data_IF_937362795232
#
_entry.id   IF_937362795232
#
_cell.length_a   1.000
_cell.length_b   1.000
_cell.length_c   1.000
_cell.angle_alpha   90.00
_cell.angle_beta   90.00
_cell.angle_gamma   90.00
#
_symmetry.space_group_name_H-M   'P 1'
#
loop_
_entity.id
_entity.type
_entity.pdbx_description
1 polymer ?
#
# COMPACT_ATOMS: atom_id res chain seq x y z
N UNK A 1 10.82 7.52 -6.07
CA UNK A 1 10.25 7.86 -4.82
C UNK A 1 10.35 9.62 -5.33
N UNK A 2 11.73 10.06 -5.50
CA UNK A 2 11.57 11.41 -5.67
C UNK A 2 10.64 12.43 -6.53
N UNK A 3 10.70 11.63 -7.71
CA UNK A 3 10.20 12.04 -8.44
C UNK A 3 8.61 12.38 -8.64
N UNK A 4 8.05 11.22 -7.40
CA UNK A 4 6.12 11.59 -6.87
C UNK A 4 6.70 12.33 -6.23
N UNK A 5 7.53 12.73 -5.26
CA UNK A 5 7.04 13.72 -4.57
C UNK A 5 7.27 15.09 -4.97
N UNK A 6 8.06 15.35 -6.05
CA UNK A 6 8.18 16.38 -7.06
C UNK A 6 6.37 16.36 -7.78
N UNK A 7 6.07 15.45 -8.47
CA UNK A 7 4.93 15.32 -9.15
C UNK A 7 4.25 16.26 -7.71
N UNK A 8 3.47 15.73 -7.06
CA UNK A 8 2.63 15.95 -5.73
C UNK A 8 2.66 17.59 -5.14
N UNK A 9 3.90 18.17 -5.17
CA UNK A 9 4.43 19.70 -5.37
C UNK A 9 3.89 20.42 -5.71
N UNK A 10 4.42 19.67 -7.02
CA UNK A 10 4.05 20.94 -8.54
C UNK A 10 2.77 20.78 -8.85
N UNK A 11 1.89 19.75 -8.30
CA UNK A 11 0.22 19.45 -8.86
C UNK A 11 -0.56 20.96 -7.55
N UNK A 12 0.20 20.27 -6.09
CA UNK A 12 -0.52 21.43 -5.42
C UNK A 12 0.03 22.76 -5.74
N UNK A 13 1.11 23.25 -6.07
CA UNK A 13 1.13 24.76 -6.30
C UNK A 13 0.78 25.59 -8.01
N UNK A 14 0.32 24.37 -8.56
CA UNK A 14 -0.56 24.89 -9.41
C UNK A 14 -2.30 25.64 -9.27
N UNK A 15 -2.32 24.98 -7.80
CA UNK A 15 -4.13 25.01 -7.24
C UNK A 15 -3.49 26.21 -5.97
N UNK A 16 -2.68 27.50 -5.98
CA UNK A 16 -2.42 28.07 -5.26
C UNK A 16 -3.29 28.67 -4.76
N UNK A 17 -4.57 29.11 -5.48
CA UNK A 17 -5.23 30.20 -5.18
C UNK A 17 -7.04 29.26 -4.69
N UNK A 18 -6.89 27.74 -4.86
CA UNK A 18 -8.15 27.17 -4.51
C UNK A 18 -7.95 26.13 -3.47
N UNK A 19 -8.96 26.27 -2.70
CA UNK A 19 -8.92 24.70 -1.77
C UNK A 19 -8.93 23.57 -2.94
N UNK A 20 -7.79 22.58 -2.35
CA UNK A 20 -7.50 21.33 -2.82
C UNK A 20 -7.43 20.12 -2.14
N UNK A 21 -8.20 19.52 -2.42
CA UNK A 21 -8.22 17.76 -1.83
C UNK A 21 -7.42 17.04 -2.55
N UNK A 22 -6.19 16.96 -1.42
CA UNK A 22 -4.80 16.20 -1.81
C UNK A 22 -4.62 14.61 -1.99
N UNK A 23 -6.05 14.56 -1.83
CA UNK A 23 -7.07 12.94 -1.48
C UNK A 23 -5.89 11.97 -3.14
N UNK A 24 -6.93 12.54 -4.05
CA UNK A 24 -6.17 11.92 -5.56
C UNK A 24 -4.82 12.08 -5.67
N UNK A 25 -4.50 13.11 -5.51
CA UNK A 25 -2.81 13.05 -5.85
C UNK A 25 -1.86 12.31 -4.64
N UNK A 26 -2.06 12.16 -3.67
CA UNK A 26 -1.36 11.49 -2.83
C UNK A 26 -1.40 9.83 -3.10
N UNK A 27 -2.97 9.46 -3.72
CA UNK A 27 -2.90 8.16 -3.92
C UNK A 27 -2.44 7.80 -5.27
N UNK A 28 -2.41 9.04 -6.30
CA UNK A 28 -1.38 8.72 -7.29
C UNK A 28 0.13 8.47 -7.25
N UNK A 29 0.39 9.50 -6.46
CA UNK A 29 1.95 9.18 -5.92
C UNK A 29 2.67 8.14 -5.36
N UNK A 30 1.90 7.89 -4.34
CA UNK A 30 1.76 6.52 -3.48
C UNK A 30 2.02 5.14 -4.09
N UNK A 31 0.38 5.09 -4.71
CA UNK A 31 0.31 4.16 -5.91
C UNK A 31 1.70 3.87 -6.67
N UNK A 32 2.26 5.19 -7.69
CA UNK A 32 3.49 4.70 -8.26
C UNK A 32 4.51 4.50 -7.52
N UNK A 33 5.34 4.94 -6.34
CA UNK A 33 6.21 4.17 -5.32
C UNK A 33 6.05 2.77 -5.27
N UNK A 34 4.94 2.51 -5.02
CA UNK A 34 4.17 0.39 -4.85
C UNK A 34 4.63 0.09 -6.34
N UNK A 35 4.17 0.39 -7.15
CA UNK A 35 4.23 0.10 -8.38
C UNK A 35 5.84 0.37 -9.06
N UNK A 36 5.96 1.01 -8.68
CA UNK A 36 8.28 0.68 -9.34
C UNK A 36 8.41 -0.31 -8.35
N UNK A 37 8.42 -0.28 -6.98
CA UNK A 37 8.98 -1.32 -6.58
C UNK A 37 8.41 -2.67 -6.84
N UNK A 38 6.83 -2.83 -7.00
CA UNK A 38 6.47 -4.03 -6.89
C UNK A 38 7.29 -4.65 -8.84
N UNK A 39 6.67 -4.16 -9.64
CA UNK A 39 6.81 -3.72 -11.05
C UNK A 39 7.33 -3.42 -11.88
N UNK A 40 8.33 -2.47 -11.43
CA UNK A 40 9.58 -1.77 -12.10
C UNK A 40 8.54 -0.93 -13.00
N UNK A 41 7.56 -0.52 -13.19
CA UNK A 41 6.48 0.52 -13.54
C UNK A 41 6.39 1.90 -12.92
N UNK A 42 6.30 2.92 -13.62
CA UNK A 42 5.55 3.88 -13.10
C UNK A 42 4.45 4.30 -14.20
N UNK A 43 3.17 4.83 -13.94
CA UNK A 43 2.10 4.75 -14.57
C UNK A 43 1.91 6.18 -14.62
N UNK A 44 1.53 6.70 -15.91
CA UNK A 44 1.20 8.26 -15.88
C UNK A 44 -0.08 8.19 -15.54
N UNK A 45 -0.23 9.76 -14.88
CA UNK A 45 -1.03 10.04 -14.01
C UNK A 45 -2.67 10.09 -14.77
N UNK A 46 -2.05 10.23 -16.03
CA UNK A 46 -3.71 10.07 -17.13
C UNK A 46 -4.08 9.04 -17.24
N UNK A 47 -3.27 7.79 -17.24
CA UNK A 47 -3.37 6.29 -17.62
C UNK A 47 -4.76 5.73 -17.06
N UNK A 48 -5.76 5.80 -18.07
CA UNK A 48 -7.28 5.07 -18.20
C UNK A 48 -6.83 3.61 -17.53
N UNK A 49 -5.96 2.79 -17.87
CA UNK A 49 -5.76 1.27 -17.48
C UNK A 49 -5.48 1.95 -15.63
N UNK A 50 -4.52 2.50 -15.72
CA UNK A 50 -4.05 2.59 -13.79
C UNK A 50 -4.92 3.33 -13.39
N UNK A 51 -5.73 3.94 -13.80
CA UNK A 51 -6.92 4.76 -13.33
C UNK A 51 -8.28 4.00 -12.95
N UNK A 52 -8.67 3.25 -13.85
CA UNK A 52 -9.27 1.70 -13.91
C UNK A 52 -9.25 1.38 -12.90
N UNK A 53 -7.61 0.21 -12.87
CA UNK A 53 -6.88 -0.80 -11.49
C UNK A 53 -7.22 0.11 -10.13
N UNK A 54 -7.06 1.30 -10.14
CA UNK A 54 -6.86 2.30 -8.77
C UNK A 54 -8.48 2.23 -8.78
N UNK A 55 -9.51 2.61 -9.13
CA UNK A 55 -10.88 2.66 -9.28
C UNK A 55 -11.42 1.14 -8.28
N UNK A 56 -10.63 0.32 -8.92
CA UNK A 56 -11.54 -1.60 -8.69
C UNK A 56 -10.91 -1.37 -7.23
N UNK A 57 -9.71 -0.83 -7.12
CA UNK A 57 -8.94 -1.29 -6.01
C UNK A 57 -9.55 -0.25 -4.41
N UNK A 58 -10.52 0.85 -4.89
CA UNK A 58 -11.62 1.64 -4.01
C UNK A 58 -12.37 1.08 -3.58
N UNK A 59 -13.09 0.50 -4.97
CA UNK A 59 -14.35 0.19 -4.96
C UNK A 59 -13.97 -1.71 -4.31
N UNK A 60 -13.04 -2.34 -3.97
CA UNK A 60 -13.08 -3.58 -3.53
C UNK A 60 -12.93 -3.51 -2.46
N UNK A 61 -12.01 -2.23 -1.50
CA UNK A 61 -12.09 -1.90 -0.11
C UNK A 61 -13.42 -2.32 0.44
N UNK A 62 -14.57 -1.07 -0.13
CA UNK A 62 -15.76 -0.63 -0.23
C UNK A 62 -16.43 -1.91 0.05
N UNK A 63 -16.35 -2.63 -1.33
CA UNK A 63 -17.02 -3.57 -0.96
C UNK A 63 -16.86 -4.96 0.02
N UNK A 64 -15.78 -4.85 0.34
CA UNK A 64 -15.21 -5.68 1.30
C UNK A 64 -15.25 -5.33 2.87
N UNK A 65 -15.38 -3.75 2.97
CA UNK A 65 -16.24 -2.98 4.49
C UNK A 65 -17.94 -3.77 4.67
N UNK A 66 -18.26 -3.85 3.21
CA UNK A 66 -19.79 -4.17 3.41
C UNK A 66 -19.16 -5.79 3.77
N UNK A 67 -18.96 -6.53 3.77
CA UNK A 67 -19.40 -8.14 3.46
C UNK A 67 -17.95 -8.49 4.77
N UNK A 68 -17.23 -7.80 5.02
CA UNK A 68 -16.18 -8.22 6.44
C UNK A 68 -17.21 -9.02 7.86
N UNK A 69 -18.36 -8.72 7.63
CA UNK A 69 -18.87 -9.28 8.98
C UNK A 69 -19.35 -10.94 8.57
N UNK A 70 -19.15 -10.74 7.40
CA UNK A 70 -19.74 -12.56 6.60
C UNK A 70 -18.07 -13.47 7.02
N UNK A 71 -17.20 -12.70 7.28
CA UNK A 71 -16.15 -13.49 7.92
C UNK A 71 -16.38 -14.14 9.14
N UNK A 72 -17.35 -13.47 10.20
CA UNK A 72 -17.36 -13.70 11.29
C UNK A 72 -18.40 -14.63 11.38
N UNK A 73 -19.82 -14.27 10.63
CA UNK A 73 -20.89 -14.86 10.73
C UNK A 73 -21.62 -15.48 9.31
N UNK A 74 -20.84 -16.54 8.87
CA UNK A 74 -21.17 -17.41 7.78
C UNK A 74 -21.99 -17.59 7.12
N UNK A 75 -22.95 -17.66 8.23
CA UNK A 75 -24.47 -17.90 7.96
C UNK A 75 -25.28 -16.72 7.47
N UNK A 76 -24.41 -15.62 7.69
CA UNK A 76 -25.02 -14.21 7.05
C UNK A 76 -25.13 -14.08 5.47
N UNK A 77 -24.29 -14.88 4.73
CA UNK A 77 -24.49 -15.00 3.18
C UNK A 77 -25.17 -15.12 2.62
N UNK A 78 -26.30 -16.15 3.25
CA UNK A 78 -27.26 -16.86 3.00
C UNK A 78 -28.90 -15.26 2.80
N UNK A 79 -28.22 -14.23 3.21
CA UNK A 79 -29.74 -12.99 3.30
C UNK A 79 -29.78 -12.51 2.37
N UNK A 80 -30.75 -12.10 2.20
CA UNK A 80 -31.61 -11.80 0.56
C UNK A 80 -30.66 -10.42 0.36
N UNK A 81 -29.80 -9.86 -0.89
CA UNK A 81 -29.47 -8.45 -1.36
C UNK A 81 -27.23 -9.24 -0.95
N UNK A 82 -27.26 -9.87 0.01
CA UNK A 82 -25.70 -10.30 0.22
C UNK A 82 -25.28 -10.99 -0.89
N UNK A 83 -25.61 -12.06 -1.74
CA UNK A 83 -25.49 -11.87 -2.80
C UNK A 83 -24.76 -11.25 -3.96
N UNK A 84 -25.43 -10.29 -4.19
CA UNK A 84 -25.45 -9.39 -5.33
C UNK A 84 -23.81 -7.98 -4.89
N UNK A 85 -23.95 -8.52 -3.43
CA UNK A 85 -22.66 -7.51 -2.85
C UNK A 85 -21.04 -8.53 -3.04
N UNK A 86 -21.66 -10.17 -2.82
CA UNK A 86 -20.80 -10.82 -3.02
C UNK A 86 -20.10 -11.04 -4.37
N UNK A 87 -21.10 -11.13 -5.41
CA UNK A 87 -20.82 -11.55 -6.62
C UNK A 87 -19.56 -10.25 -7.54
N UNK A 88 -20.61 -8.98 -6.70
CA UNK A 88 -19.43 -7.95 -7.44
C UNK A 88 -18.14 -7.73 -6.49
N UNK A 89 -18.04 -8.32 -5.43
CA UNK A 89 -16.94 -8.16 -4.88
C UNK A 89 -15.51 -9.84 -5.87
N UNK A 90 -16.15 -10.57 -6.53
CA UNK A 90 -15.88 -11.49 -7.19
C UNK A 90 -15.65 -10.91 -8.31
N UNK A 91 -16.40 -10.07 -9.01
CA UNK A 91 -16.70 -9.49 -10.46
C UNK A 91 -15.49 -8.51 -10.27
N UNK A 92 -15.25 -7.51 -9.46
CA UNK A 92 -14.32 -6.54 -9.19
C UNK A 92 -13.20 -7.54 -8.86
N UNK A 93 -12.74 -8.12 -7.98
CA UNK A 93 -11.77 -9.51 -8.00
C UNK A 93 -10.91 -9.85 -9.05
N UNK A 94 -11.75 -10.45 -10.22
CA UNK A 94 -11.37 -10.65 -11.25
C UNK A 94 -10.80 -10.04 -12.52
N UNK A 95 -11.42 -8.57 -12.63
CA UNK A 95 -10.99 -7.45 -13.00
C UNK A 95 -9.58 -6.90 -13.01
N UNK A 96 -9.36 -7.11 -11.53
CA UNK A 96 -7.85 -6.58 -10.83
C UNK A 96 -7.11 -7.81 -11.11
N UNK A 97 -7.48 -8.85 -11.06
CA UNK A 97 -6.62 -10.09 -11.21
C UNK A 97 -6.06 -10.41 -13.13
N UNK A 98 -6.92 -9.86 -13.87
CA UNK A 98 -6.68 -9.66 -15.17
C UNK A 98 -5.70 -8.63 -15.59
N UNK A 99 -5.71 -7.39 -14.74
CA UNK A 99 -4.57 -6.51 -14.87
C UNK A 99 -3.05 -6.65 -14.06
N UNK A 100 -3.89 -7.45 -12.97
CA UNK A 100 -2.02 -8.17 -12.83
C UNK A 100 -1.85 -9.53 -13.48
N UNK A 101 -2.43 -10.53 -14.23
CA UNK A 101 -1.72 -11.22 -15.18
C UNK A 101 -1.31 -10.83 -16.23
N UNK A 102 -2.23 -9.18 -17.02
CA UNK A 102 -1.21 -8.74 -18.16
C UNK A 102 0.25 -8.21 -17.78
N UNK A 103 0.10 -8.06 -16.15
CA UNK A 103 1.85 -7.02 -16.02
C UNK A 103 3.29 -8.40 -16.06
N UNK A 104 2.54 -9.23 -15.18
CA UNK A 104 3.15 -10.65 -15.46
C UNK A 104 3.56 -11.30 -16.33
N UNK A 105 2.56 -11.07 -17.21
CA UNK A 105 3.26 -12.01 -18.65
C UNK A 105 3.86 -10.85 -19.67
N UNK A 106 4.05 -9.58 -19.09
CA UNK A 106 5.17 -8.75 -19.69
C UNK A 106 6.55 -8.65 -18.72
N UNK A 107 5.82 -9.11 -17.52
CA UNK A 107 7.81 -10.00 -17.02
C UNK A 107 7.95 -10.84 -17.33
N UNK A 108 7.46 -11.65 -17.49
CA UNK A 108 8.09 -13.58 -18.08
C UNK A 108 8.43 -13.21 -19.40
N UNK A 109 7.72 -12.34 -20.67
CA UNK A 109 8.40 -12.26 -21.96
C UNK A 109 9.90 -11.47 -21.83
N UNK A 110 9.89 -10.45 -20.56
CA UNK A 110 11.41 -9.67 -20.69
C UNK A 110 12.28 -9.85 -19.66
N UNK A 111 11.90 -11.34 -18.97
CA UNK A 111 12.82 -11.68 -18.00
C UNK A 111 14.39 -11.58 -18.42
N UNK A 112 14.60 -11.20 -17.49
CA UNK A 112 16.97 -11.47 -17.51
C UNK A 112 16.75 -11.92 -15.92
N UNK A 113 17.37 -13.40 -15.61
CA UNK A 113 17.64 -13.99 -14.93
C UNK A 113 18.79 -14.03 -13.97
N UNK A 114 19.93 -12.63 -14.99
CA UNK A 114 21.06 -12.41 -14.18
C UNK A 114 20.78 -11.40 -13.27
N UNK A 115 19.69 -10.61 -13.61
CA UNK A 115 19.71 -9.15 -13.37
C UNK A 115 18.25 -8.73 -13.31
N UNK A 116 17.37 -9.38 -11.61
CA UNK A 116 16.07 -9.47 -11.66
C UNK A 116 15.73 -7.96 -11.48
N UNK A 117 14.48 -7.35 -12.20
CA UNK A 117 14.51 -5.67 -11.81
C UNK A 117 13.62 -5.25 -10.60
N UNK A 118 13.03 -6.04 -10.28
CA UNK A 118 11.69 -6.40 -9.26
C UNK A 118 11.20 -7.48 -8.18
N UNK A 119 10.22 -7.23 -7.80
CA UNK A 119 9.78 -8.39 -7.22
C UNK A 119 9.37 -9.04 -7.90
N UNK A 120 8.40 -9.02 -9.09
CA UNK A 120 8.07 -10.17 -10.05
C UNK A 120 9.17 -10.87 -10.48
N UNK A 121 9.99 -9.99 -11.29
CA UNK A 121 11.37 -10.83 -11.77
C UNK A 121 12.02 -11.97 -10.99
N UNK A 122 12.09 -11.05 -9.46
CA UNK A 122 12.78 -11.94 -8.10
C UNK A 122 11.70 -13.31 -7.83
N UNK A 123 10.35 -13.31 -7.97
CA UNK A 123 9.31 -14.42 -7.91
C UNK A 123 9.50 -15.66 -8.80
N UNK A 124 9.53 -14.39 -10.39
CA UNK A 124 9.45 -15.71 -11.38
C UNK A 124 10.67 -16.67 -11.55
N UNK A 125 11.49 -15.84 -11.11
CA UNK A 125 13.33 -16.94 -10.85
C UNK A 125 13.08 -17.92 -10.10
N UNK A 126 12.17 -17.59 -8.89
CA UNK A 126 12.10 -18.98 -7.93
C UNK A 126 11.35 -19.97 -8.17
N UNK A 127 10.06 -19.62 -9.08
CA UNK A 127 9.29 -20.37 -9.63
C UNK A 127 10.16 -21.25 -10.56
N UNK A 128 10.77 -21.25 -11.37
CA UNK A 128 11.82 -21.56 -12.17
C UNK A 128 12.98 -22.27 -11.55
N UNK A 129 13.63 -22.37 -10.74
CA UNK A 129 14.45 -22.67 -10.03
C UNK A 129 13.37 -24.07 -9.21
N UNK A 130 12.29 -23.52 -8.39
CA UNK A 130 11.64 -24.66 -8.00
C UNK A 130 11.07 -25.64 -9.09
N UNK A 131 11.18 -25.09 -10.09
CA UNK A 131 10.45 -26.22 -11.28
C UNK A 131 11.40 -27.10 -11.58
N UNK A 132 12.96 -26.55 -11.39
CA UNK A 132 14.23 -27.57 -11.92
C UNK A 132 14.30 -28.42 -10.84
N UNK A 133 14.17 -27.57 -9.30
CA UNK A 133 14.85 -28.49 -8.43
C UNK A 133 13.59 -29.91 -7.98
N UNK A 134 12.74 -29.29 -8.52
CA UNK A 134 11.08 -30.53 -8.12
C UNK A 134 10.64 -30.15 -6.77
N UNK A 135 11.51 -28.70 -6.66
CA UNK A 135 10.90 -28.42 -4.91
C UNK A 135 10.14 -27.14 -5.07
N UNK A 136 9.34 -27.71 -4.32
CA UNK A 136 7.63 -26.26 -4.33
C UNK A 136 7.74 -26.44 -2.84
N UNK A 137 8.29 -26.62 -1.83
CA UNK A 137 8.07 -26.58 -0.43
C UNK A 137 7.90 -25.20 -0.46
N UNK A 138 8.71 -24.13 -0.87
CA UNK A 138 8.43 -22.52 -0.50
C UNK A 138 7.33 -21.88 -0.46
N UNK A 139 6.63 -22.53 -1.67
CA UNK A 139 4.94 -22.48 -2.17
C UNK A 139 4.03 -22.73 -1.10
N UNK A 140 4.74 -23.71 -0.36
CA UNK A 140 3.58 -24.50 0.72
C UNK A 140 2.18 -25.08 -0.16
N UNK A 141 2.21 -25.78 -1.12
CA UNK A 141 1.71 -26.60 -2.02
C UNK A 141 0.71 -25.63 -2.89
N UNK A 142 0.45 -24.36 -2.63
CA UNK A 142 -0.14 -23.39 -3.25
C UNK A 142 0.38 -23.06 -4.77
N UNK A 143 -0.77 -22.97 -6.46
CA UNK A 143 0.21 -22.96 -7.48
C UNK A 143 1.06 -21.45 -6.75
N UNK A 144 2.32 -21.57 -7.20
CA UNK A 144 3.29 -20.39 -7.30
C UNK A 144 2.51 -19.00 -8.24
N UNK A 145 1.91 -19.51 -9.45
CA UNK A 145 1.43 -18.43 -10.14
C UNK A 145 0.74 -17.54 -9.35
N UNK A 146 -0.53 -18.11 -8.77
CA UNK A 146 -1.61 -17.81 -7.72
C UNK A 146 -0.91 -16.90 -6.92
N UNK A 147 0.01 -17.60 -6.30
CA UNK A 147 0.29 -16.91 -5.11
C UNK A 147 1.17 -15.83 -5.49
N UNK A 148 1.77 -15.58 -6.09
CA UNK A 148 2.32 -14.29 -6.90
C UNK A 148 0.95 -13.01 -7.60
N UNK A 149 0.21 -13.51 -7.99
CA UNK A 149 -0.93 -12.92 -8.16
C UNK A 149 -1.18 -12.10 -7.06
N UNK A 150 -1.30 -13.11 -6.18
CA UNK A 150 -1.65 -12.60 -4.53
C UNK A 150 -1.19 -11.61 -3.88
N UNK A 151 0.20 -11.84 -3.85
CA UNK A 151 1.24 -11.12 -3.28
C UNK A 151 1.02 -9.81 -3.96
N UNK A 152 1.10 -9.87 -5.13
CA UNK A 152 0.98 -8.42 -5.99
C UNK A 152 -0.06 -7.63 -5.15
N UNK A 153 -1.25 -8.44 -5.31
CA UNK A 153 -2.54 -7.83 -4.84
C UNK A 153 -2.45 -7.22 -3.34
N UNK A 154 -1.58 -8.40 -2.44
CA UNK A 154 -1.84 -7.86 -0.84
C UNK A 154 -0.53 -6.71 -0.75
N UNK A 155 0.48 -6.81 -1.21
CA UNK A 155 1.53 -5.46 -1.17
C UNK A 155 1.33 -4.06 -1.86
N UNK A 156 0.08 -4.15 -2.86
CA UNK A 156 -0.10 -3.20 -3.27
C UNK A 156 -1.19 -2.41 -2.28
N UNK A 157 -2.40 -3.60 -1.75
CA UNK A 157 -3.75 -2.95 -1.19
C UNK A 157 -2.96 -2.49 0.15
N UNK A 158 -2.01 -2.93 0.85
CA UNK A 158 -1.51 -2.65 2.28
C UNK A 158 -0.70 -1.32 1.91
N UNK A 159 0.13 -1.38 0.90
CA UNK A 159 0.87 0.16 1.20
C UNK A 159 0.79 1.19 0.68
N UNK A 160 -0.41 1.36 -0.32
CA UNK A 160 -1.37 2.31 -1.33
C UNK A 160 -1.93 3.23 -0.03
N UNK A 161 -3.08 2.12 1.27
CA UNK A 161 -4.07 3.16 1.47
C UNK A 161 -3.67 3.38 2.98
N UNK A 162 -2.82 2.59 3.61
CA UNK A 162 -1.86 3.17 5.01
C UNK A 162 -1.40 4.17 4.57
N UNK A 163 -0.60 4.41 3.38
CA UNK A 163 0.41 5.07 3.53
C UNK A 163 -0.60 6.88 2.92
N UNK A 164 -1.11 6.56 1.86
CA UNK A 164 -1.86 7.42 1.65
C UNK A 164 -2.74 8.44 2.93
N UNK A 165 -3.14 7.23 3.90
CA UNK A 165 -4.11 7.75 5.18
C UNK A 165 -3.47 8.55 6.01
N UNK A 166 -2.31 7.82 5.78
CA UNK A 166 -1.23 8.39 6.85
C UNK A 166 -0.62 9.59 6.66
N UNK A 167 -0.55 10.16 5.35
CA UNK A 167 -0.09 11.42 5.03
C UNK A 167 -1.56 12.32 4.91
N UNK A 168 -2.56 11.90 4.27
CA UNK A 168 -3.28 12.75 4.59
C UNK A 168 -3.80 13.31 6.09
N UNK A 169 -4.21 12.27 7.42
CA UNK A 169 -3.47 12.78 8.94
C UNK A 169 -2.75 13.87 9.21
N UNK A 170 -1.02 13.57 8.65
CA UNK A 170 -0.30 14.31 8.77
C UNK A 170 -0.13 15.80 7.92
N UNK A 171 -0.91 16.04 7.13
CA UNK A 171 -1.45 17.25 6.60
C UNK A 171 -2.22 18.15 7.51
N UNK A 172 -3.27 17.12 7.32
CA UNK A 172 -4.43 17.78 8.18
C UNK A 172 -3.88 18.32 9.99
N UNK A 173 -3.21 17.61 10.77
CA UNK A 173 -2.29 17.89 12.09
C UNK A 173 -1.58 19.06 11.58
N UNK A 174 -0.83 19.39 10.49
CA UNK A 174 -0.11 20.31 10.22
C UNK A 174 -1.04 21.51 10.03
N UNK A 175 -2.22 21.62 9.44
CA UNK A 175 -3.07 22.14 9.53
C UNK A 175 -3.75 23.02 10.78
N UNK A 176 -3.64 22.13 11.49
CA UNK A 176 -4.03 22.22 13.11
C UNK A 176 -3.42 22.86 14.26
N UNK A 177 -2.07 22.50 14.11
CA UNK A 177 -1.18 22.75 14.58
C UNK A 177 -0.18 23.74 14.02
N UNK A 178 -0.05 24.96 13.96
CA UNK A 178 0.54 26.03 13.25
C UNK A 178 2.11 25.91 14.14
N UNK A 179 1.87 25.61 15.24
CA UNK A 179 3.13 25.83 16.28
C UNK A 179 3.94 24.35 16.34
N UNK A 180 3.94 23.23 15.62
CA UNK A 180 4.24 22.08 15.28
C UNK A 180 5.22 22.33 14.17
N UNK A 181 4.24 22.84 12.96
CA UNK A 181 4.38 22.97 11.52
C UNK A 181 5.86 24.20 11.75
N UNK A 182 5.67 25.29 12.28
CA UNK A 182 6.76 25.93 12.71
C UNK A 182 8.01 25.31 13.17
N UNK A 183 7.96 24.78 14.13
CA UNK A 183 8.82 24.23 14.34
C UNK A 183 9.67 22.94 13.38
N UNK A 184 8.92 22.30 13.00
CA UNK A 184 9.68 21.25 11.49
C UNK A 184 10.26 22.03 10.14
N UNK A 185 9.63 23.16 9.74
CA UNK A 185 10.16 23.78 9.28
C UNK A 185 11.27 24.55 9.45
N UNK A 186 11.61 25.17 10.94
CA UNK A 186 12.89 25.82 11.23
C UNK A 186 13.85 24.36 11.36
N UNK A 187 13.57 23.03 11.94
CA UNK A 187 14.06 22.20 12.18
C UNK A 187 14.88 21.77 10.57
N UNK A 188 13.68 21.61 9.10
CA UNK A 188 14.16 21.85 8.11
C UNK A 188 15.02 22.36 7.50
N UNK A 189 14.74 23.15 7.80
CA UNK A 189 15.91 24.72 6.49
C UNK A 189 17.02 24.43 7.85
N UNK A 190 16.96 24.53 8.90
CA UNK A 190 18.54 24.31 9.62
C UNK A 190 19.25 23.37 9.08
N UNK A 191 18.51 22.24 8.47
CA UNK A 191 19.43 20.72 8.25
C UNK A 191 19.53 20.80 6.36
N UNK A 192 18.71 21.02 5.90
CA UNK A 192 18.50 20.70 4.54
C UNK A 192 18.61 21.94 3.86
N UNK A 193 19.47 21.99 2.79
CA UNK A 193 19.93 23.25 1.88
C UNK A 193 18.56 23.43 0.94
N UNK A 194 18.15 24.83 1.06
CA UNK A 194 17.15 25.20 0.32
C UNK A 194 16.93 24.56 -1.43
N UNK A 195 17.65 24.43 -2.53
CA UNK A 195 17.75 24.00 -3.09
C UNK A 195 17.31 22.37 -3.06
N UNK A 196 17.59 21.39 -2.53
CA UNK A 196 17.14 19.83 -2.41
C UNK A 196 15.78 19.81 -1.58
N UNK A 197 15.26 18.41 -1.68
CA UNK A 197 14.37 17.25 -1.01
C UNK A 197 15.10 17.11 0.39
N UNK A 198 14.45 16.71 1.32
CA UNK A 198 14.68 16.06 2.03
C UNK A 198 15.54 14.65 1.38
N UNK A 199 15.89 14.04 2.46
CA UNK A 199 16.43 12.59 1.99
C UNK A 199 16.59 11.30 3.39
N UNK A 200 16.93 10.33 3.10
CA UNK A 200 16.88 9.62 4.46
C UNK A 200 18.15 10.04 5.06
N UNK A 201 19.05 10.20 4.72
CA UNK A 201 20.68 10.92 5.58
C UNK A 201 20.08 11.64 6.32
N UNK A 202 19.10 12.51 6.33
CA UNK A 202 19.13 13.89 6.66
C UNK A 202 18.55 13.68 8.24
N UNK A 203 17.78 12.31 8.45
CA UNK A 203 17.06 12.30 9.39
C UNK A 203 17.23 11.88 10.90
N UNK A 204 18.43 11.32 10.66
CA UNK A 204 19.43 11.60 12.31
C UNK A 204 19.41 12.94 12.72
N UNK A 205 19.28 13.91 12.08
CA UNK A 205 19.74 15.37 12.33
C UNK A 205 17.96 15.96 11.99
N UNK A 206 17.34 15.71 12.28
CA UNK A 206 15.75 15.67 12.24
C UNK A 206 14.96 15.27 13.22
N UNK A 207 15.49 15.31 14.61
CA UNK A 207 14.57 14.71 15.56
C UNK A 207 13.33 14.85 16.22
N UNK A 208 13.60 16.83 16.01
CA UNK A 208 11.99 16.76 16.19
C UNK A 208 11.03 16.01 15.42
N UNK A 209 11.10 16.37 13.75
CA UNK A 209 10.45 16.18 12.58
C UNK A 209 10.07 14.54 12.28
N UNK A 210 11.10 13.71 13.17
CA UNK A 210 11.09 12.12 13.50
C UNK A 210 9.88 12.52 14.54
N UNK A 211 10.12 12.58 15.47
CA UNK A 211 8.95 12.36 16.75
C UNK A 211 7.73 13.02 16.29
N UNK A 212 7.38 14.07 15.30
CA UNK A 212 6.37 14.59 14.84
C UNK A 212 5.96 13.36 13.94
N UNK A 213 6.59 12.62 12.92
CA UNK A 213 5.72 11.53 12.35
C UNK A 213 5.46 10.72 13.38
N UNK A 214 6.06 10.12 14.09
CA UNK A 214 5.76 9.02 15.22
C UNK A 214 4.50 9.75 15.72
N UNK A 215 4.26 10.59 16.69
CA UNK A 215 2.93 11.26 16.68
C UNK A 215 1.90 11.30 16.06
N UNK A 216 2.25 12.04 14.70
CA UNK A 216 0.59 11.04 13.73
C UNK A 216 0.58 10.10 13.39
N UNK A 217 1.53 9.20 13.02
CA UNK A 217 1.38 7.84 13.34
C UNK A 217 0.35 7.03 14.52
N UNK A 218 1.22 7.59 15.70
CA UNK A 218 0.32 7.48 17.55
C UNK A 218 -1.35 7.83 17.21
N UNK A 219 -1.46 9.05 16.55
CA UNK A 219 -2.80 9.68 17.02
C UNK A 219 -3.39 9.06 15.96
N UNK A 220 -3.03 8.95 14.20
CA UNK A 220 -3.78 8.61 13.26
C UNK A 220 -4.83 7.31 13.57
N UNK A 221 -3.79 6.33 13.99
CA UNK A 221 -4.15 4.76 14.23
C UNK A 221 -5.43 4.32 12.84
N UNK A 222 -4.51 4.46 11.66
CA UNK A 222 -4.92 4.08 10.69
C UNK A 222 -5.89 2.60 10.46
N UNK A 223 -5.18 1.84 10.95
CA UNK A 223 -5.97 0.16 11.42
C UNK A 223 -6.15 0.21 12.72
N UNK A 224 -7.57 0.97 13.25
CA UNK A 224 -7.34 0.36 15.29
C UNK A 224 -7.69 -0.73 15.44
N UNK A 225 -8.53 -1.85 14.75
CA UNK A 225 -8.50 -2.97 15.04
C UNK A 225 -7.33 -4.08 14.61
N UNK A 226 -6.51 -3.74 13.91
CA UNK A 226 -5.40 -4.39 13.61
C UNK A 226 -6.26 -4.93 12.19
N UNK A 227 -5.86 -6.33 11.54
CA UNK A 227 -6.05 -7.54 10.98
C UNK A 227 -6.33 -8.80 11.55
N UNK A 228 -6.93 -9.22 10.42
CA UNK A 228 -7.13 -11.14 11.47
C UNK A 228 -6.45 -11.78 11.31
N UNK A 229 -6.17 -12.29 12.60
CA UNK A 229 -5.15 -13.14 12.81
C UNK A 229 -6.36 -14.47 13.36
N UNK A 230 -5.00 -15.78 13.56
CA UNK A 230 -5.55 -17.35 13.89
C UNK A 230 -4.64 -17.63 14.33
N UNK A 231 -4.58 -17.88 15.81
CA UNK A 231 -3.43 -18.89 16.33
C UNK A 231 -3.40 -20.58 15.57
N UNK A 232 -2.17 -20.84 14.91
CA UNK A 232 -1.80 -21.64 14.48
C UNK A 232 -1.56 -23.10 15.64
N UNK A 233 -0.97 -22.42 16.99
CA UNK A 233 -0.72 -23.34 17.82
C UNK A 233 -1.21 -22.52 19.56
N UNK A 234 -1.65 -23.51 20.14
CA UNK A 234 -2.65 -23.75 21.29
C UNK A 234 -1.38 -22.53 22.60
N UNK A 235 -1.52 -21.66 22.73
CA UNK A 235 -0.53 -20.67 23.80
C UNK A 235 -1.39 -20.61 24.98
N UNK A 236 -1.13 -21.54 25.60
CA UNK A 236 -1.64 -22.03 27.09
C UNK A 236 -1.59 -20.93 28.10
N UNK A 237 -1.23 -20.15 27.85
CA UNK A 237 -1.51 -18.73 28.81
C UNK A 237 -1.86 -17.56 27.87
N UNK A 238 -2.84 -17.11 28.94
CA UNK A 238 -4.18 -15.60 28.49
C UNK A 238 -3.18 -14.43 29.19
N UNK A 239 -1.66 -14.83 29.85
CA UNK A 239 -0.65 -13.75 30.41
C UNK A 239 0.03 -13.16 29.24
N UNK A 240 0.02 -13.31 28.06
CA UNK A 240 0.90 -13.25 27.19
C UNK A 240 0.27 -11.75 26.56
N UNK A 241 -0.96 -12.20 25.69
CA UNK A 241 -1.26 -11.13 25.41
C UNK A 241 -1.92 -9.86 26.32
N UNK A 242 -2.11 -10.19 27.67
CA UNK A 242 -2.06 -8.52 28.44
C UNK A 242 -1.34 -7.62 28.53
N UNK A 243 0.12 -8.44 28.11
CA UNK A 243 1.69 -7.57 28.10
C UNK A 243 2.12 -6.78 26.79
N UNK A 244 1.33 -7.03 26.00
CA UNK A 244 1.74 -6.58 24.32
C UNK A 244 0.79 -5.12 24.22
N UNK A 245 0.11 -4.42 25.12
CA UNK A 245 -0.92 -3.87 24.76
C UNK A 245 -0.37 -2.71 26.58
N UNK A 246 0.59 -2.81 27.07
CA UNK A 246 0.82 -1.83 27.39
C UNK A 246 2.30 -1.34 27.00
#
# INVERSE_FOLDING_TARGET
>A
MSQEVHYFLNSIRQEEKNPVNPAPMLNCAVSNVICSMIMSTRFKHNDEKFKRFMHLFHEGFRLFNQTGYMVFFPVLKHLPGTNDTLKALEDNREEMLEFVQYIIKEHRATLDTDNPRDLIDSYLIEIENAAESGNFEVFDRIDPERQLEQVILDIFSAGVETIKTTLQWAILFMIHHPEVRAKVQAELSGVVEADRLPCMEDMPSLPYTRATIYEVMRRSTVVPLGTTHRTIRCVATLSLCLTMWR
#
